data_IF_061535379707
#
_entry.id   IF_061535379707
#
_cell.length_a   1.000
_cell.length_b   1.000
_cell.length_c   1.000
_cell.angle_alpha   90.00
_cell.angle_beta   90.00
_cell.angle_gamma   90.00
#
_symmetry.space_group_name_H-M   'P 1'
#
loop_
_entity.id
_entity.type
_entity.pdbx_description
1 polymer ?
#
# COMPACT_ATOMS: atom_id res chain seq x y z
N UNK A 1 -43.18 -14.28 7.97
CA UNK A 1 -43.94 -13.70 7.47
C UNK A 1 -45.03 -12.79 8.19
N UNK A 2 -44.52 -11.66 8.66
CA UNK A 2 -44.87 -10.89 9.74
C UNK A 2 -44.43 -8.95 9.73
N UNK A 3 -45.09 -8.66 9.41
CA UNK A 3 -44.83 -7.24 9.10
C UNK A 3 -45.92 -6.47 9.84
N UNK A 4 -46.31 -5.85 10.99
CA UNK A 4 -47.60 -4.68 11.51
C UNK A 4 -47.38 -3.54 11.38
N UNK A 5 -48.36 -3.04 11.12
CA UNK A 5 -48.30 -1.38 10.80
C UNK A 5 -47.41 -0.87 12.39
N UNK A 6 -46.28 -0.10 12.18
CA UNK A 6 -45.90 0.75 13.34
C UNK A 6 -46.21 1.79 13.26
N UNK A 7 -46.30 2.74 14.09
CA UNK A 7 -46.78 4.07 14.50
C UNK A 7 -45.93 4.40 15.14
N UNK A 8 -45.40 5.83 15.19
CA UNK A 8 -44.98 6.97 15.56
C UNK A 8 -45.12 7.92 16.21
N UNK A 9 -45.72 7.79 17.39
CA UNK A 9 -46.91 9.05 18.21
C UNK A 9 -45.88 9.56 18.78
N UNK A 10 -45.47 11.06 18.30
CA UNK A 10 -44.81 11.92 19.27
C UNK A 10 -45.05 12.71 20.60
N UNK A 11 -43.79 12.75 21.57
CA UNK A 11 -44.42 13.48 22.66
C UNK A 11 -45.63 13.03 23.74
N UNK A 12 -45.48 11.42 23.83
CA UNK A 12 -46.37 10.63 24.96
C UNK A 12 -45.40 10.45 25.80
N UNK A 13 -43.95 10.84 26.41
CA UNK A 13 -44.08 11.25 27.50
C UNK A 13 -43.02 12.11 27.67
N UNK A 14 -42.54 12.21 28.98
CA UNK A 14 -41.77 13.76 29.07
C UNK A 14 -40.32 13.32 28.72
N UNK A 15 -39.48 14.13 27.90
CA UNK A 15 -38.24 13.64 27.25
C UNK A 15 -37.42 13.65 28.47
N UNK A 16 -36.52 12.66 28.28
CA UNK A 16 -35.78 12.44 28.96
C UNK A 16 -33.99 13.68 29.04
N UNK A 17 -34.14 13.83 27.70
CA UNK A 17 -33.57 15.04 26.94
C UNK A 17 -34.00 15.15 25.93
N UNK A 18 -33.59 16.82 25.50
CA UNK A 18 -34.04 17.79 24.56
C UNK A 18 -34.43 16.71 23.59
N UNK A 19 -34.96 17.41 22.42
CA UNK A 19 -35.20 16.93 20.82
C UNK A 19 -33.59 17.33 20.43
N UNK A 20 -33.15 18.46 20.55
CA UNK A 20 -31.91 18.90 19.76
C UNK A 20 -30.91 18.37 20.29
N UNK A 21 -31.11 17.59 21.72
CA UNK A 21 -29.84 17.10 22.47
C UNK A 21 -29.47 15.60 21.33
N UNK A 22 -30.96 14.83 21.24
CA UNK A 22 -30.95 13.54 20.51
C UNK A 22 -30.60 14.32 18.98
N UNK A 23 -31.20 14.76 18.33
CA UNK A 23 -30.75 15.12 17.29
C UNK A 23 -29.50 15.56 16.72
N UNK A 24 -28.81 15.98 17.50
CA UNK A 24 -27.31 16.00 17.54
C UNK A 24 -26.80 14.69 17.56
N UNK A 25 -26.65 14.40 19.46
CA UNK A 25 -26.32 13.00 19.29
C UNK A 25 -26.49 12.21 18.10
N UNK A 26 -27.50 12.08 17.22
CA UNK A 26 -27.82 10.89 16.62
C UNK A 26 -27.27 11.25 15.02
N UNK A 27 -26.80 12.76 14.60
CA UNK A 27 -26.44 13.17 13.46
C UNK A 27 -24.73 12.80 14.30
N UNK A 28 -24.25 13.01 15.53
CA UNK A 28 -22.47 12.35 15.70
C UNK A 28 -22.85 10.67 15.50
N UNK A 29 -23.72 10.19 15.52
CA UNK A 29 -23.74 8.86 15.59
C UNK A 29 -23.89 8.17 14.15
N UNK A 30 -24.72 8.81 13.12
CA UNK A 30 -24.59 8.96 11.74
C UNK A 30 -23.16 9.16 11.27
N UNK A 31 -22.91 10.20 11.59
CA UNK A 31 -21.43 10.67 10.91
C UNK A 31 -20.18 9.64 11.38
N UNK A 32 -20.40 9.31 12.68
CA UNK A 32 -19.29 7.79 12.72
C UNK A 32 -19.84 6.82 12.24
N UNK A 33 -21.26 6.34 11.93
CA UNK A 33 -21.59 5.31 11.39
C UNK A 33 -21.52 5.98 9.61
N UNK A 34 -21.42 6.50 9.23
CA UNK A 34 -21.23 6.49 8.02
C UNK A 34 -19.71 6.36 7.15
N UNK A 35 -19.03 6.13 8.25
CA UNK A 35 -17.38 5.22 7.47
C UNK A 35 -17.65 4.00 8.07
N UNK A 36 -18.68 3.14 7.56
CA UNK A 36 -18.71 1.82 7.03
C UNK A 36 -19.65 1.39 6.02
N UNK A 37 -20.08 1.72 4.88
CA UNK A 37 -20.58 0.97 4.31
C UNK A 37 -19.28 0.89 3.32
N UNK A 38 -18.57 0.06 3.60
CA UNK A 38 -17.92 -0.61 1.96
C UNK A 38 -18.94 -1.54 1.28
N UNK A 39 -18.99 -0.80 0.16
CA UNK A 39 -19.56 -1.57 -0.97
C UNK A 39 -18.93 -3.39 -0.99
N UNK A 40 -19.33 -4.23 -0.58
CA UNK A 40 -18.83 -5.85 -1.09
C UNK A 40 -18.65 -6.30 -2.21
N UNK A 41 -17.54 -5.25 -2.53
CA UNK A 41 -16.78 -6.08 -3.85
C UNK A 41 -15.48 -6.33 -3.53
N UNK A 42 -14.87 -7.62 -3.56
CA UNK A 42 -13.72 -7.88 -2.97
C UNK A 42 -12.09 -7.65 -3.65
N UNK A 43 -11.25 -7.20 -2.68
CA UNK A 43 -10.38 -6.68 -2.39
C UNK A 43 -10.45 -5.29 -1.58
N UNK A 44 -10.00 -5.16 -0.85
CA UNK A 44 -9.68 -3.71 0.05
C UNK A 44 -7.89 -3.21 0.07
N UNK A 45 -7.71 -2.67 -1.37
CA UNK A 45 -6.60 -1.98 -1.72
C UNK A 45 -6.57 -0.77 -0.59
N UNK A 46 -6.22 -0.82 0.46
CA UNK A 46 -5.82 0.53 1.34
C UNK A 46 -4.83 1.04 1.08
N UNK A 47 -4.88 1.93 0.19
CA UNK A 47 -4.19 3.75 -0.06
C UNK A 47 -3.19 4.16 1.35
N UNK A 48 -3.26 2.69 2.34
CA UNK A 48 -1.91 3.20 3.15
C UNK A 48 -1.84 1.45 3.75
N UNK A 49 -0.64 1.25 3.14
CA UNK A 49 -0.47 0.02 3.79
C UNK A 49 0.32 0.54 5.33
N UNK A 50 0.05 -0.59 5.99
CA UNK A 50 0.81 0.10 7.41
C UNK A 50 1.93 -1.14 7.68
N UNK A 51 1.62 -2.27 7.19
CA UNK A 51 2.99 -3.53 6.92
C UNK A 51 2.91 -3.82 5.94
N UNK A 52 5.11 -4.20 5.54
CA UNK A 52 4.92 -4.54 4.27
C UNK A 52 4.18 -5.71 3.81
N UNK A 53 3.98 -6.49 4.03
CA UNK A 53 3.20 -7.91 3.78
C UNK A 53 1.80 -7.53 3.29
N UNK A 54 1.38 -6.23 3.96
CA UNK A 54 -0.29 -5.61 3.73
C UNK A 54 -1.03 -5.78 2.13
N UNK A 55 -1.64 -6.37 2.03
CA UNK A 55 -1.88 -6.95 0.24
C UNK A 55 -1.40 -7.66 -1.06
N UNK A 56 0.10 -7.99 0.06
CA UNK A 56 1.05 -8.66 -0.71
C UNK A 56 1.10 -10.30 -0.68
N UNK A 57 0.83 -11.01 0.35
CA UNK A 57 0.25 -12.30 0.60
C UNK A 57 -0.56 -12.75 0.13
N UNK A 58 -1.29 -13.66 -0.40
CA UNK A 58 -1.86 -14.18 -1.23
C UNK A 58 -1.89 -15.43 -0.79
N UNK A 59 -3.27 -16.22 -0.30
CA UNK A 59 -2.97 -17.85 -0.36
C UNK A 59 -3.41 -18.56 -1.37
N UNK A 60 -2.62 -19.56 -1.51
CA UNK A 60 -2.47 -20.31 -2.74
C UNK A 60 -3.47 -21.36 -2.99
N UNK A 61 -4.06 -21.91 -1.62
CA UNK A 61 -4.99 -22.62 -1.79
C UNK A 61 -6.56 -21.66 -2.73
N UNK A 62 -6.82 -21.23 -2.16
CA UNK A 62 -8.04 -20.23 -2.58
C UNK A 62 -8.06 -18.95 -3.13
N UNK A 63 -6.86 -18.21 -3.43
CA UNK A 63 -6.67 -16.82 -3.96
C UNK A 63 -6.81 -15.51 -2.90
N UNK A 64 -7.33 -15.64 -1.64
CA UNK A 64 -7.71 -14.20 -1.02
C UNK A 64 -6.54 -14.12 -0.34
N UNK A 65 -6.36 -12.75 -0.42
CA UNK A 65 -5.35 -12.01 0.57
C UNK A 65 -5.07 -12.39 2.03
N UNK A 66 -3.80 -12.46 2.76
CA UNK A 66 -3.67 -12.68 3.99
C UNK A 66 -3.98 -11.58 4.78
N UNK A 67 -4.55 -11.52 6.04
CA UNK A 67 -4.83 -10.43 6.86
C UNK A 67 -3.53 -10.25 8.45
N UNK A 68 -3.05 -9.62 8.53
CA UNK A 68 -2.40 -9.65 9.97
C UNK A 68 -3.08 -9.59 11.01
N UNK A 69 -2.98 -10.38 12.27
CA UNK A 69 -3.43 -10.68 13.24
C UNK A 69 -2.25 -10.90 14.48
N UNK A 70 -2.92 -10.23 15.63
CA UNK A 70 -1.89 -10.25 16.87
C UNK A 70 -2.45 -11.98 17.61
N UNK A 71 -1.18 -13.09 17.42
CA UNK A 71 -1.45 -14.38 18.61
C UNK A 71 -1.04 -13.80 20.11
N UNK A 72 -1.28 -14.07 21.21
CA UNK A 72 -1.14 -14.40 22.16
C UNK A 72 -0.86 -12.46 22.52
N UNK A 73 -1.97 -11.58 22.38
CA UNK A 73 -1.81 -10.65 22.30
C UNK A 73 -2.15 -10.27 23.95
N UNK A 74 -1.55 -8.85 24.56
CA UNK A 74 -1.53 -9.05 26.17
C UNK A 74 -0.43 -9.93 26.69
N UNK A 75 0.64 -10.51 26.31
CA UNK A 75 1.12 -11.32 26.84
C UNK A 75 2.80 -11.65 26.17
N UNK A 76 3.63 -11.52 27.08
CA UNK A 76 5.38 -11.60 26.70
C UNK A 76 5.49 -12.72 25.37
N UNK A 77 4.53 -13.27 24.71
CA UNK A 77 4.59 -14.16 23.49
C UNK A 77 3.90 -13.69 23.06
N UNK A 78 3.47 -12.32 22.74
CA UNK A 78 3.13 -11.72 21.80
C UNK A 78 3.66 -11.36 20.40
N UNK A 79 2.80 -12.53 18.91
CA UNK A 79 3.60 -12.58 18.19
C UNK A 79 2.63 -12.10 16.57
N UNK A 80 2.58 -11.24 15.66
CA UNK A 80 2.12 -11.18 14.42
C UNK A 80 2.20 -12.17 13.78
N UNK A 81 1.01 -12.40 12.90
CA UNK A 81 0.76 -13.57 12.64
C UNK A 81 0.01 -13.39 11.14
N UNK A 82 0.68 -13.94 10.03
CA UNK A 82 -0.46 -14.04 8.85
C UNK A 82 -1.46 -14.62 8.56
N UNK A 83 -3.12 -14.57 8.39
CA UNK A 83 -3.66 -15.73 8.01
C UNK A 83 -4.89 -15.75 7.22
N UNK A 84 -5.20 -16.51 6.62
CA UNK A 84 -5.85 -16.67 5.17
C UNK A 84 -6.83 -15.94 5.39
N UNK A 85 -7.61 -14.35 4.80
CA UNK A 85 -8.67 -13.71 5.28
C UNK A 85 -10.13 -14.80 4.61
N UNK A 86 -10.34 -15.74 3.92
CA UNK A 86 -11.42 -16.35 3.64
C UNK A 86 -11.29 -17.30 5.03
N UNK A 87 -10.71 -18.29 5.14
CA UNK A 87 -10.98 -18.84 6.33
C UNK A 87 -11.19 -18.29 7.57
N UNK A 88 -10.46 -17.02 8.00
CA UNK A 88 -10.93 -15.89 9.00
C UNK A 88 -12.16 -15.67 9.05
N UNK A 89 -12.68 -15.33 8.25
CA UNK A 89 -14.43 -14.50 7.77
C UNK A 89 -14.97 -15.98 7.80
N UNK A 90 -15.26 -16.41 6.76
CA UNK A 90 -15.99 -17.42 6.13
C UNK A 90 -16.10 -18.92 6.92
N UNK A 91 -14.51 -19.21 7.76
CA UNK A 91 -14.42 -20.73 8.47
C UNK A 91 -13.43 -21.01 7.75
N UNK A 92 -12.74 -21.95 8.51
CA UNK A 92 -11.15 -22.78 7.97
C UNK A 92 -11.93 -23.96 7.05
N UNK A 93 -13.58 -24.08 6.84
CA UNK A 93 -13.96 -25.34 6.17
C UNK A 93 -13.70 -24.45 4.25
N UNK A 94 -13.95 -23.43 4.46
CA UNK A 94 -13.92 -22.70 2.91
C UNK A 94 -12.35 -22.59 2.22
N UNK A 95 -11.57 -22.70 3.44
CA UNK A 95 -9.82 -23.01 3.18
C UNK A 95 -9.10 -24.13 4.25
N UNK A 96 -9.14 -25.54 3.64
CA UNK A 96 -9.09 -26.37 5.19
C UNK A 96 -7.26 -26.65 5.09
N UNK A 97 -6.59 -26.00 3.93
CA UNK A 97 -5.05 -26.27 3.82
C UNK A 97 -4.46 -25.06 4.37
N UNK A 98 -5.02 -23.79 4.33
CA UNK A 98 -4.43 -22.35 5.55
C UNK A 98 -3.85 -23.13 6.61
N UNK A 99 -2.57 -22.41 6.90
CA UNK A 99 -2.12 -22.20 8.30
C UNK A 99 -1.86 -20.41 8.31
N UNK A 100 -2.11 -20.17 9.90
CA UNK A 100 -1.06 -18.93 10.05
C UNK A 100 0.28 -19.45 9.87
N UNK A 101 0.74 -17.99 9.40
CA UNK A 101 2.00 -17.82 9.31
C UNK A 101 2.95 -16.56 10.11
N UNK A 102 3.85 -17.10 11.18
CA UNK A 102 4.94 -15.48 12.07
C UNK A 102 5.01 -14.92 10.86
N UNK A 103 4.91 -13.62 10.76
CA UNK A 103 5.78 -12.19 10.18
C UNK A 103 7.02 -12.34 9.77
N UNK A 104 8.04 -12.96 10.72
CA UNK A 104 9.21 -13.38 11.40
C UNK A 104 9.75 -14.82 9.82
N UNK A 105 8.69 -15.39 9.24
CA UNK A 105 9.29 -16.42 8.88
C UNK A 105 8.80 -15.63 7.65
N UNK A 106 7.70 -15.43 7.03
CA UNK A 106 7.94 -14.22 6.00
C UNK A 106 9.24 -13.43 5.59
N UNK A 107 9.77 -12.66 6.66
CA UNK A 107 10.79 -11.62 6.51
C UNK A 107 12.12 -12.57 5.98
N UNK A 108 12.35 -13.91 7.20
CA UNK A 108 13.64 -14.72 7.03
C UNK A 108 13.30 -15.30 5.53
N UNK A 109 12.25 -16.35 5.40
CA UNK A 109 12.52 -16.43 3.64
C UNK A 109 12.48 -15.74 2.87
N UNK A 110 12.22 -14.19 2.66
CA UNK A 110 12.84 -13.13 1.84
C UNK A 110 13.88 -13.18 1.83
N UNK A 111 14.76 -13.22 2.94
CA UNK A 111 16.18 -12.46 2.99
C UNK A 111 16.99 -14.16 2.35
N UNK A 112 16.27 -15.07 2.88
CA UNK A 112 17.02 -16.49 2.25
C UNK A 112 16.77 -16.31 0.73
N UNK A 113 15.46 -16.08 0.09
CA UNK A 113 15.11 -16.42 -1.48
C UNK A 113 16.18 -15.16 -2.26
N UNK A 114 16.00 -14.09 -1.54
CA UNK A 114 17.07 -13.05 -1.76
C UNK A 114 18.02 -13.04 -2.08
N UNK A 115 18.78 -13.72 -0.68
CA UNK A 115 20.87 -14.44 -1.04
C UNK A 115 20.59 -15.00 -1.87
N UNK A 116 20.03 -15.91 -2.28
CA UNK A 116 19.54 -17.12 -3.20
C UNK A 116 19.54 -16.35 -4.89
N UNK A 117 18.99 -15.48 -4.93
CA UNK A 117 18.68 -14.52 -6.25
C UNK A 117 19.92 -13.64 -5.53
N UNK A 118 20.45 -13.14 -5.21
CA UNK A 118 21.71 -12.17 -5.47
C UNK A 118 22.85 -13.19 -5.78
N UNK A 119 23.32 -14.97 -5.26
CA UNK A 119 24.43 -15.32 -5.51
C UNK A 119 24.35 -15.89 -6.94
N UNK A 120 23.26 -16.05 -7.78
CA UNK A 120 23.24 -17.10 -8.47
C UNK A 120 22.37 -16.41 -9.73
N UNK A 121 22.39 -15.15 -9.82
CA UNK A 121 21.42 -14.50 -10.49
C UNK A 121 21.92 -12.99 -10.71
N UNK A 122 23.00 -12.20 -10.71
CA UNK A 122 23.58 -11.27 -10.81
C UNK A 122 22.57 -10.38 -12.20
N UNK A 123 22.65 -11.16 -13.40
CA UNK A 123 21.75 -10.62 -14.59
C UNK A 123 20.34 -10.74 -14.42
N UNK A 124 19.76 -11.24 -13.73
CA UNK A 124 18.27 -11.42 -13.31
C UNK A 124 17.93 -10.06 -12.37
N UNK A 125 18.96 -9.85 -11.50
CA UNK A 125 18.59 -9.15 -10.18
C UNK A 125 19.06 -7.51 -11.30
N UNK A 126 19.90 -7.54 -12.13
CA UNK A 126 19.96 -6.35 -13.06
C UNK A 126 18.67 -6.08 -14.00
N UNK A 127 18.20 -7.15 -14.84
CA UNK A 127 17.21 -7.31 -15.52
C UNK A 127 15.85 -6.69 -14.66
N UNK A 128 15.36 -6.82 -13.29
CA UNK A 128 14.76 -6.98 -12.72
C UNK A 128 14.42 -5.23 -12.03
N UNK A 129 15.96 -5.23 -12.03
CA UNK A 129 15.95 -3.51 -11.76
C UNK A 129 15.99 -2.40 -12.67
N UNK A 130 16.10 -3.03 -13.42
CA UNK A 130 16.14 -2.02 -14.54
C UNK A 130 14.75 -1.97 -15.24
N UNK A 131 13.91 -3.09 -15.25
CA UNK A 131 12.50 -3.44 -15.16
C UNK A 131 11.76 -1.66 -14.22
N UNK A 132 11.96 -2.18 -12.99
CA UNK A 132 11.82 -1.44 -12.32
C UNK A 132 12.80 0.07 -12.54
N UNK A 133 13.40 0.22 -12.83
CA UNK A 133 13.80 1.73 -12.88
C UNK A 133 13.15 2.48 -14.28
N UNK A 134 12.33 1.47 -14.95
CA UNK A 134 12.01 1.55 -16.46
C UNK A 134 10.29 1.90 -16.14
N UNK A 135 10.05 0.90 -14.95
CA UNK A 135 8.31 1.38 -14.43
C UNK A 135 8.19 2.59 -13.93
N UNK A 136 9.52 3.19 -13.20
CA UNK A 136 9.41 4.06 -12.56
C UNK A 136 9.74 5.89 -13.38
N UNK A 137 10.82 5.34 -14.29
CA UNK A 137 10.96 6.40 -15.24
C UNK A 137 9.58 6.82 -16.34
N UNK A 138 8.61 6.70 -15.79
CA UNK A 138 7.16 6.77 -16.83
C UNK A 138 7.93 8.49 -17.35
N UNK A 139 8.22 8.26 -18.59
CA UNK A 139 8.39 9.24 -19.61
C UNK A 139 7.21 10.80 -20.00
N UNK A 140 6.60 9.54 -20.03
CA UNK A 140 4.59 10.42 -20.43
C UNK A 140 5.12 11.35 -19.06
N UNK A 141 4.97 10.98 -17.18
CA UNK A 141 4.83 12.23 -16.16
C UNK A 141 5.90 13.21 -16.12
N UNK A 142 7.18 12.56 -16.87
CA UNK A 142 8.33 13.65 -17.34
C UNK A 142 7.71 14.54 -18.19
N UNK A 143 7.22 13.77 -19.12
CA UNK A 143 6.60 14.98 -20.61
C UNK A 143 5.03 15.63 -19.93
N UNK A 144 4.31 15.55 -19.35
CA UNK A 144 3.04 16.03 -19.00
C UNK A 144 3.08 17.57 -17.34
N UNK A 145 4.62 17.56 -16.77
CA UNK A 145 5.04 18.28 -15.77
C UNK A 145 5.42 19.38 -16.67
N UNK A 146 6.23 19.34 -18.13
CA UNK A 146 7.09 20.11 -18.80
C UNK A 146 6.05 20.82 -19.84
N UNK A 147 4.88 20.16 -19.85
CA UNK A 147 3.94 20.69 -20.92
C UNK A 147 3.00 21.63 -19.47
N UNK A 148 3.02 21.14 -18.21
CA UNK A 148 1.90 22.18 -17.46
C UNK A 148 2.68 23.54 -16.89
N UNK A 149 4.24 23.17 -16.68
CA UNK A 149 5.16 24.44 -16.85
C UNK A 149 5.10 25.36 -18.58
N UNK A 150 5.40 24.78 -19.18
CA UNK A 150 4.75 25.73 -20.48
C UNK A 150 3.50 26.43 -20.09
N UNK A 151 2.24 25.35 -19.54
CA UNK A 151 1.30 25.88 -19.61
C UNK A 151 0.96 27.65 -18.73
N UNK A 152 1.33 26.96 -17.01
CA UNK A 152 1.72 28.10 -16.32
C UNK A 152 2.56 29.29 -16.72
N UNK A 153 3.83 29.39 -17.38
CA UNK A 153 4.78 30.07 -18.00
C UNK A 153 3.61 30.99 -18.75
N UNK A 154 3.54 30.38 -20.06
CA UNK A 154 2.24 30.94 -20.94
C UNK A 154 0.87 31.95 -20.03
N UNK A 155 0.28 31.47 -19.22
CA UNK A 155 -0.58 32.12 -18.19
C UNK A 155 0.03 33.49 -17.63
N UNK A 156 1.09 33.17 -16.96
CA UNK A 156 1.96 34.30 -16.09
C UNK A 156 2.29 35.92 -17.14
N UNK A 157 2.64 35.10 -18.63
CA UNK A 157 3.09 35.97 -19.35
C UNK A 157 2.36 36.71 -20.09
N UNK A 158 0.43 36.14 -19.91
CA UNK A 158 -0.55 36.56 -20.77
C UNK A 158 -1.16 37.75 -19.48
N UNK A 159 -0.99 37.15 -18.05
CA UNK A 159 -1.16 38.16 -17.16
C UNK A 159 -0.41 39.38 -16.91
N UNK A 160 1.26 39.27 -17.32
CA UNK A 160 1.87 40.37 -17.11
C UNK A 160 1.12 40.88 -17.96
N UNK A 161 1.57 40.80 -19.58
CA UNK A 161 0.82 41.71 -20.43
C UNK A 161 -0.30 42.49 -20.35
N UNK A 162 -1.23 41.49 -19.95
CA UNK A 162 -2.61 42.66 -19.02
C UNK A 162 -2.38 44.00 -18.11
N UNK A 163 -1.54 43.18 -17.28
CA UNK A 163 -1.06 44.54 -16.33
C UNK A 163 -0.34 45.69 -17.07
N UNK A 164 0.38 45.41 -18.18
CA UNK A 164 1.29 46.76 -19.42
C UNK A 164 0.21 47.04 -20.02
N UNK A 165 -0.96 46.54 -20.31
CA UNK A 165 -2.01 47.33 -20.91
C UNK A 165 -3.04 47.89 -20.30
N UNK A 166 -3.13 47.74 -19.20
CA UNK A 166 -3.83 48.31 -18.16
C UNK A 166 -2.76 50.06 -17.95
N UNK A 167 -1.68 49.51 -17.92
CA UNK A 167 -0.50 51.09 -17.44
C UNK A 167 -0.92 51.45 -18.96
N UNK A 168 -0.78 51.48 -19.87
CA UNK A 168 -0.92 51.76 -21.21
C UNK A 168 -2.17 52.45 -21.03
N UNK A 169 -3.20 52.34 -20.54
CA UNK A 169 -4.71 53.02 -20.91
C UNK A 169 -5.65 51.71 -21.73
N UNK A 170 -4.86 50.97 -22.50
CA UNK A 170 -5.99 50.51 -23.60
C UNK A 170 -6.77 49.54 -22.71
N UNK A 171 -6.65 49.15 -21.94
CA UNK A 171 -7.72 48.09 -21.19
C UNK A 171 -8.57 49.16 -19.65
N UNK A 172 -9.94 48.80 -19.92
CA UNK A 172 -10.76 49.35 -18.44
C UNK A 172 -10.71 49.01 -17.14
N UNK A 173 -10.16 48.87 -16.28
CA UNK A 173 -9.94 48.32 -14.68
C UNK A 173 -11.30 47.35 -14.96
N UNK A 174 -11.94 46.96 -14.92
CA UNK A 174 -13.08 46.24 -15.14
C UNK A 174 -13.15 44.92 -15.45
N UNK A 175 -12.46 45.09 -16.78
CA UNK A 175 -11.94 43.96 -18.04
C UNK A 175 -10.95 43.23 -17.16
N UNK A 176 -10.07 44.09 -16.91
CA UNK A 176 -8.46 43.59 -16.07
C UNK A 176 -8.67 42.81 -15.27
N UNK A 177 -9.55 42.98 -13.98
CA UNK A 177 -9.95 42.45 -12.82
C UNK A 177 -10.28 41.32 -12.76
N UNK A 178 -12.16 41.05 -14.68
CA UNK A 178 -12.33 39.93 -15.03
C UNK A 178 -11.36 38.79 -14.82
N UNK A 179 -10.44 39.22 -16.33
CA UNK A 179 -9.67 38.37 -16.55
C UNK A 179 -7.97 38.20 -15.89
N UNK A 180 -7.91 38.75 -14.96
CA UNK A 180 -7.00 38.22 -14.00
C UNK A 180 -7.17 37.49 -13.11
N UNK A 181 -9.09 37.73 -12.75
CA UNK A 181 -9.69 37.00 -11.89
C UNK A 181 -9.52 35.64 -12.54
N UNK A 182 -10.05 35.50 -13.46
CA UNK A 182 -9.73 33.91 -14.88
C UNK A 182 -8.43 33.57 -14.47
N UNK A 183 -7.42 34.44 -15.04
CA UNK A 183 -5.52 33.71 -14.73
C UNK A 183 -5.48 33.35 -13.54
N UNK A 184 -5.76 33.92 -12.57
CA UNK A 184 -5.48 33.72 -11.14
C UNK A 184 -5.53 31.83 -10.81
N UNK A 185 -7.07 32.15 -10.94
CA UNK A 185 -8.04 30.39 -10.95
C UNK A 185 -7.37 29.29 -11.99
N UNK A 186 -7.32 30.03 -13.11
CA UNK A 186 -6.21 28.71 -14.22
C UNK A 186 -4.93 28.29 -13.48
N UNK A 187 -4.52 29.42 -13.10
CA UNK A 187 -3.18 29.61 -12.55
C UNK A 187 -2.98 28.72 -10.89
N UNK A 188 -4.24 28.28 -10.25
CA UNK A 188 -4.18 27.50 -9.26
C UNK A 188 -4.17 26.35 -9.30
N UNK A 189 -5.13 26.13 -10.01
CA UNK A 189 -5.47 24.95 -10.61
C UNK A 189 -4.33 23.99 -11.41
N UNK A 190 -3.82 25.22 -12.64
CA UNK A 190 -2.68 24.32 -12.98
C UNK A 190 -1.54 24.15 -12.25
N UNK A 191 -0.67 24.82 -10.86
CA UNK A 191 -0.19 25.01 -10.05
C UNK A 191 -0.29 23.57 -9.35
N UNK A 192 -1.23 23.47 -8.76
CA UNK A 192 -1.69 22.41 -7.20
C UNK A 192 -1.89 20.79 -8.62
N UNK A 193 -2.08 20.77 -9.83
CA UNK A 193 -1.63 19.88 -10.81
C UNK A 193 -0.31 19.21 -11.13
N UNK A 194 1.01 20.34 -10.97
CA UNK A 194 2.05 20.34 -10.95
C UNK A 194 2.82 19.96 -9.93
N UNK A 195 2.28 20.22 -8.57
CA UNK A 195 2.47 20.07 -7.50
C UNK A 195 2.26 18.58 -6.82
N UNK A 196 1.05 18.28 -7.49
CA UNK A 196 0.92 16.54 -7.08
C UNK A 196 1.43 15.85 -7.70
N UNK A 197 1.74 16.03 -9.44
CA UNK A 197 2.65 15.66 -10.01
C UNK A 197 4.01 15.33 -9.78
N UNK A 198 4.62 16.39 -9.41
CA UNK A 198 6.14 16.69 -9.09
C UNK A 198 5.89 15.94 -7.67
N UNK A 199 5.40 16.09 -6.52
CA UNK A 199 5.36 14.96 -5.54
C UNK A 199 5.45 13.65 -5.96
N UNK A 200 4.64 12.98 -7.26
CA UNK A 200 4.60 11.77 -7.27
C UNK A 200 5.72 11.02 -8.48
N UNK A 201 6.60 11.81 -8.76
CA UNK A 201 7.81 12.29 -9.57
C UNK A 201 8.96 12.15 -8.59
N UNK A 202 9.27 13.01 -7.57
CA UNK A 202 9.97 12.63 -6.33
C UNK A 202 9.85 11.32 -5.53
N UNK A 203 8.93 11.21 -5.31
CA UNK A 203 8.87 9.89 -4.47
C UNK A 203 9.50 8.59 -5.16
N UNK A 204 9.42 8.73 -6.71
CA UNK A 204 9.25 7.64 -7.99
C UNK A 204 10.85 7.44 -7.97
N UNK A 205 11.39 9.08 -7.84
CA UNK A 205 12.90 9.40 -8.05
C UNK A 205 13.82 8.51 -6.91
N UNK A 206 13.21 9.23 -5.91
CA UNK A 206 13.99 8.61 -4.26
C UNK A 206 13.58 7.03 -4.41
N UNK A 207 13.19 6.51 -4.88
CA UNK A 207 12.80 5.29 -5.18
C UNK A 207 14.13 4.23 -5.88
N UNK A 208 14.01 5.72 -7.20
CA UNK A 208 15.07 4.56 -7.95
C UNK A 208 16.52 5.56 -7.32
N UNK A 209 17.03 6.13 -6.68
CA UNK A 209 17.91 6.75 -6.13
C UNK A 209 18.68 5.21 -4.65
N UNK A 210 17.40 4.87 -3.99
CA UNK A 210 17.33 4.36 -3.32
C UNK A 210 17.51 2.72 -3.63
N UNK A 211 16.97 2.72 -4.60
CA UNK A 211 16.92 1.08 -5.61
C UNK A 211 18.93 0.97 -6.21
N UNK A 212 19.41 2.21 -6.66
CA UNK A 212 20.91 2.36 -6.73
C UNK A 212 21.79 2.19 -5.88
N UNK A 213 21.33 2.83 -4.90
CA UNK A 213 22.52 2.92 -3.48
C UNK A 213 21.96 1.22 -2.92
N UNK A 214 20.93 0.82 -3.22
CA UNK A 214 20.50 -1.03 -2.93
C UNK A 214 21.77 -2.23 -3.80
N UNK A 215 21.56 -1.26 -5.30
CA UNK A 215 22.61 -2.26 -5.87
C UNK A 215 23.66 -1.80 -5.37
N UNK A 216 24.49 -0.48 -5.20
CA UNK A 216 25.79 -0.37 -4.69
C UNK A 216 25.97 -1.52 -3.52
N UNK A 217 25.33 -1.45 -2.43
CA UNK A 217 25.30 -1.72 -1.18
C UNK A 217 25.27 -3.81 -1.72
N UNK A 218 24.32 -3.99 -2.62
CA UNK A 218 24.37 -5.48 -2.92
C UNK A 218 25.83 -6.25 -3.85
N UNK A 219 26.04 -5.09 -4.10
CA UNK A 219 27.28 -5.41 -5.15
C UNK A 219 28.40 -5.60 -4.28
N UNK A 220 28.64 -4.88 -2.70
CA UNK A 220 30.30 -4.45 -1.89
C UNK A 220 29.75 -5.68 -1.01
N UNK A 221 28.62 -5.86 -0.57
CA UNK A 221 28.18 -6.70 0.87
C UNK A 221 27.24 -7.74 -0.08
N UNK A 222 27.90 -8.55 0.23
CA UNK A 222 26.94 -10.00 -0.35
C UNK A 222 26.08 -10.17 1.60
N UNK A 223 24.70 -10.22 1.20
CA UNK A 223 23.58 -10.44 2.03
C UNK A 223 23.15 -9.57 2.67
N UNK A 224 21.77 -9.06 2.41
CA UNK A 224 21.29 -8.54 3.28
C UNK A 224 21.09 -9.15 4.60
N UNK A 225 21.73 -8.77 6.07
CA UNK A 225 21.46 -9.39 7.23
C UNK A 225 19.80 -8.70 7.90
N UNK A 226 19.25 -8.01 7.72
CA UNK A 226 17.80 -7.62 7.74
C UNK A 226 16.83 -7.15 6.75
N UNK A 227 15.29 -7.57 6.86
CA UNK A 227 14.52 -7.10 6.23
C UNK A 227 14.30 -5.86 6.16
N UNK A 228 14.43 -5.21 4.79
CA UNK A 228 13.95 -3.88 4.22
C UNK A 228 12.63 -4.09 4.02
N UNK A 229 11.85 -3.46 4.03
CA UNK A 229 10.35 -2.94 3.80
C UNK A 229 10.79 -2.28 2.49
N UNK A 230 11.63 -1.32 1.80
CA UNK A 230 11.33 -0.86 0.57
C UNK A 230 12.18 -1.64 -0.39
N UNK A 231 12.95 -2.45 -0.36
CA UNK A 231 13.86 -3.09 -1.03
C UNK A 231 12.71 -4.42 -1.49
N UNK A 232 11.96 -4.95 -0.16
CA UNK A 232 10.74 -5.95 -0.58
C UNK A 232 10.26 -5.58 -1.16
N UNK A 233 8.92 -4.37 -1.41
CA UNK A 233 8.18 -3.73 -1.75
C UNK A 233 8.74 -3.17 -3.09
N UNK A 234 9.91 -3.00 -3.39
CA UNK A 234 10.28 -2.76 -5.04
C UNK A 234 10.56 -4.12 -5.67
N UNK A 235 10.65 -4.71 -5.39
CA UNK A 235 11.31 -6.31 -5.39
C UNK A 235 9.98 -7.10 -6.32
N UNK A 236 9.31 -7.24 -4.94
CA UNK A 236 8.19 -8.11 -5.06
C UNK A 236 6.75 -7.80 -5.93
N UNK A 237 6.16 -8.52 -6.21
CA UNK A 237 4.84 -7.62 -6.63
C UNK A 237 3.91 -8.60 -5.68
N UNK A 238 3.80 -9.73 -5.31
CA UNK A 238 3.13 -10.66 -4.46
C UNK A 238 3.98 -11.84 -3.95
N UNK A 239 3.11 -12.25 -2.20
CA UNK A 239 3.86 -13.60 -1.76
C UNK A 239 3.09 -14.49 -1.81
N UNK A 240 3.12 -15.57 -2.37
CA UNK A 240 2.03 -16.49 -2.64
C UNK A 240 2.61 -17.80 -1.30
N UNK A 241 1.63 -17.78 -0.29
CA UNK A 241 1.47 -18.45 0.75
C UNK A 241 0.57 -19.34 1.37
N UNK A 242 1.28 -20.67 1.28
CA UNK A 242 1.06 -22.54 0.87
C UNK A 242 1.39 -22.91 -0.40
N UNK A 243 0.83 -24.26 -0.23
CA UNK A 243 0.75 -24.74 -2.07
C UNK A 243 0.57 -26.23 -1.70
N UNK A 244 0.93 -26.91 -3.08
CA UNK A 244 1.42 -28.36 -2.93
C UNK A 244 2.46 -28.70 -3.11
N UNK A 245 3.28 -29.89 -2.53
CA UNK A 245 4.34 -30.61 -2.69
C UNK A 245 4.28 -31.27 -3.92
N UNK A 246 5.57 -31.76 -4.53
CA UNK A 246 5.86 -32.74 -6.20
C UNK A 246 4.80 -33.89 -5.72
N UNK A 247 4.34 -34.40 -4.34
CA UNK A 247 3.40 -35.29 -4.04
C UNK A 247 2.10 -34.92 -4.42
N UNK A 248 1.70 -34.25 -4.37
CA UNK A 248 0.64 -33.36 -4.39
C UNK A 248 -0.02 -33.53 -2.97
N UNK A 249 0.75 -33.48 -1.69
CA UNK A 249 0.61 -32.88 -0.34
C UNK A 249 0.69 -31.66 -0.32
N UNK A 250 -0.95 -31.03 0.87
CA UNK A 250 -0.34 -29.92 1.21
C UNK A 250 0.58 -28.86 1.94
N UNK A 251 1.47 -28.44 1.44
CA UNK A 251 2.30 -27.51 2.35
C UNK A 251 1.79 -26.13 2.47
N UNK A 252 1.29 -26.17 3.70
CA UNK A 252 1.01 -24.63 4.04
C UNK A 252 1.49 -23.67 4.67
N UNK A 253 2.72 -24.31 4.27
CA UNK A 253 4.46 -23.43 4.82
C UNK A 253 5.38 -23.08 3.60
N UNK A 254 5.08 -23.12 2.51
CA UNK A 254 5.65 -23.23 1.15
C UNK A 254 4.80 -21.94 0.80
N UNK A 255 6.50 -21.00 0.21
CA UNK A 255 6.11 -19.86 0.49
C UNK A 255 6.49 -19.40 -1.36
N UNK A 256 5.82 -18.87 -2.09
CA UNK A 256 6.65 -18.34 -3.56
C UNK A 256 6.53 -16.61 -3.68
N UNK A 257 7.76 -16.19 -3.76
CA UNK A 257 8.44 -14.69 -4.08
C UNK A 257 7.93 -14.68 -5.47
N UNK A 258 6.60 -13.44 -5.80
CA UNK A 258 6.46 -12.75 -7.59
C UNK A 258 7.42 -11.80 -7.58
N UNK A 259 8.17 -12.04 -8.17
CA UNK A 259 8.98 -10.62 -8.51
C UNK A 259 8.42 -9.35 -9.31
N UNK A 260 8.87 -8.75 -10.00
CA UNK A 260 8.02 -7.56 -10.69
C UNK A 260 9.29 -7.84 -11.87
N UNK A 261 8.43 -8.17 -12.63
CA UNK A 261 8.78 -8.26 -14.16
C UNK A 261 8.65 -9.24 -14.87
N UNK A 262 7.71 -10.62 -14.37
CA UNK A 262 7.49 -11.68 -14.79
C UNK A 262 8.16 -13.36 -14.45
N UNK A 263 9.45 -12.71 -13.63
CA UNK A 263 9.96 -14.15 -13.17
C UNK A 263 9.88 -14.68 -11.72
N UNK A 264 9.34 -15.70 -11.36
CA UNK A 264 9.06 -16.27 -10.21
C UNK A 264 9.82 -16.93 -9.20
N UNK A 265 10.41 -16.86 -7.84
CA UNK A 265 11.04 -17.50 -7.44
C UNK A 265 10.58 -18.56 -6.43
N UNK A 266 11.18 -19.53 -6.36
CA UNK A 266 9.95 -20.51 -5.40
C UNK A 266 11.22 -21.06 -4.04
N UNK A 267 10.84 -20.55 -3.00
CA UNK A 267 11.96 -21.03 -1.87
C UNK A 267 11.10 -22.56 -0.75
N UNK A 268 11.97 -23.57 -1.46
CA UNK A 268 11.44 -24.89 -1.35
C UNK A 268 11.67 -24.64 0.42
N UNK A 269 10.88 -25.61 1.67
CA UNK A 269 10.82 -25.89 2.77
C UNK A 269 11.51 -24.43 4.56
N UNK A 270 10.67 -23.55 3.89
CA UNK A 270 10.41 -22.50 4.98
C UNK A 270 10.18 -22.99 6.61
N UNK A 271 9.75 -24.49 6.85
CA UNK A 271 9.78 -25.16 7.98
C UNK A 271 10.63 -25.37 8.74
N UNK A 272 11.61 -25.56 8.11
CA UNK A 272 13.18 -25.92 8.45
C UNK A 272 13.90 -25.25 9.13
N UNK A 273 13.62 -23.78 8.74
CA UNK A 273 14.44 -22.49 9.08
C UNK A 273 13.50 -21.94 10.26
N UNK A 274 12.21 -22.09 10.74
CA UNK A 274 11.83 -21.82 11.74
C UNK A 274 12.10 -22.78 12.87
N UNK A 275 12.32 -24.02 12.65
CA UNK A 275 13.17 -24.81 13.03
C UNK A 275 14.54 -24.55 14.28
N UNK A 276 15.23 -23.76 12.98
CA UNK A 276 16.74 -23.43 13.35
C UNK A 276 16.77 -22.41 14.23
N UNK A 277 15.92 -21.00 13.89
CA UNK A 277 15.49 -19.59 14.58
C UNK A 277 15.50 -20.10 15.72
N UNK A 278 14.04 -20.97 16.04
CA UNK A 278 13.76 -21.50 17.19
C UNK A 278 14.71 -21.58 17.94
N UNK A 279 15.42 -22.60 17.73
CA UNK A 279 16.89 -23.41 17.93
C UNK A 279 17.44 -22.60 18.78
N UNK A 280 17.70 -21.48 17.87
CA UNK A 280 19.40 -20.11 18.35
C UNK A 280 18.09 -19.45 18.84
N UNK A 281 17.24 -19.17 19.18
CA UNK A 281 16.44 -18.46 19.90
C UNK A 281 16.20 -18.82 21.78
N UNK A 282 16.29 -20.37 21.54
CA UNK A 282 16.29 -21.15 22.61
C UNK A 282 17.68 -21.24 23.45
N UNK A 283 18.57 -21.04 22.69
CA UNK A 283 20.12 -21.02 23.12
C UNK A 283 20.12 -19.70 23.67
N UNK A 284 20.29 -18.66 23.05
CA UNK A 284 20.05 -17.16 23.67
C UNK A 284 19.76 -17.19 25.17
N UNK A 285 18.75 -17.79 25.16
CA UNK A 285 18.15 -17.43 26.53
C UNK A 285 18.66 -18.63 27.63
N UNK A 286 19.62 -19.23 27.75
CA UNK A 286 20.05 -20.39 28.37
C UNK A 286 21.56 -19.87 29.60
N UNK A 287 21.41 -18.37 29.31
CA UNK A 287 22.67 -17.75 29.61
C UNK A 287 22.09 -16.22 30.08
N UNK A 288 22.05 -16.71 31.40
CA UNK A 288 21.50 -15.45 32.36
C UNK A 288 21.05 -16.34 33.59
#
# INVERSE_FOLDING_TARGET
MGEQDQFYIRDHHESIVSREVWDEAERIRMKRSKNKIMETSGNRERYTRQYAFSSMCECSYCGHKLTRRTRHSSSIYEKPVWQCMNATKNGIKNCPHCKAIDEAILEGAFLEAFGLLAGNFDDVLDIVMSNVEEALNNAEDVRKKQQLDKDISSLESKKSRMTDMLIDGTISKEVYDEKVLEFTRKLHTLSERRYLLEESINKQKDVGKRMSALRETLISEQVLDEFDRVVFESIIEKVLVGGFDEEGNPDPYKLTFVLKGNQSGTVPNAKEHYKAIQKELKKGNKVS
#
